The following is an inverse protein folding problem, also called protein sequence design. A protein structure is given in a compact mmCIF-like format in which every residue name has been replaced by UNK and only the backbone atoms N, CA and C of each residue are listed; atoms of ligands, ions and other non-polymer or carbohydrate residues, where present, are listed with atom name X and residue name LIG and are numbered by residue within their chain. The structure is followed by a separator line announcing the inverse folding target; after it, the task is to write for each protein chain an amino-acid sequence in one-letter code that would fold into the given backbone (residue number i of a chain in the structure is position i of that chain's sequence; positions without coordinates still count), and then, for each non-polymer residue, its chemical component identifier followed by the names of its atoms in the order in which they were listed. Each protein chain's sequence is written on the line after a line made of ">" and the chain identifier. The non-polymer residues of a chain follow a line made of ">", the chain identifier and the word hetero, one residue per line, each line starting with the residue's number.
data_IF_699765420142
#
_entry.id   IF_699765420142
#
_cell.length_a   1.000
_cell.length_b   1.000
_cell.length_c   1.000
_cell.angle_alpha   90.00
_cell.angle_beta   90.00
_cell.angle_gamma   90.00
#
_symmetry.space_group_name_H-M   'P 1'
#
loop_
_entity.id
_entity.type
_entity.pdbx_description
1 polymer ?
#
# COMPACT_ATOMS: atom_id res chain seq x y z
N UNK A 1 24.51 -19.95 10.18
CA UNK A 1 23.42 -19.78 9.66
C UNK A 1 22.55 -18.81 11.01
N UNK A 2 22.83 -17.01 11.19
CA UNK A 2 21.97 -16.10 11.89
C UNK A 2 20.38 -16.47 10.92
N UNK A 3 19.86 -16.93 11.91
CA UNK A 3 18.60 -16.27 11.69
C UNK A 3 18.22 -14.74 11.55
N UNK A 4 17.52 -14.29 10.78
CA UNK A 4 17.41 -12.97 10.56
C UNK A 4 16.78 -12.46 12.16
N UNK A 5 16.85 -11.60 12.30
CA UNK A 5 16.40 -10.82 13.73
C UNK A 5 15.03 -10.42 12.96
N UNK A 6 14.00 -11.54 13.68
CA UNK A 6 12.94 -10.98 13.45
C UNK A 6 12.59 -9.68 14.35
N UNK A 7 11.78 -8.49 13.17
CA UNK A 7 11.83 -7.30 13.76
C UNK A 7 10.43 -7.33 14.27
N UNK A 8 9.80 -6.16 15.03
CA UNK A 8 8.36 -6.50 15.89
C UNK A 8 8.18 -4.95 16.22
N UNK A 9 7.22 -4.89 15.51
CA UNK A 9 6.26 -5.44 14.76
C UNK A 9 6.72 -5.45 13.25
N UNK A 10 5.87 -6.80 12.25
CA UNK A 10 7.27 -7.38 11.34
C UNK A 10 6.84 -6.48 10.26
N UNK A 11 7.69 -6.39 8.83
CA UNK A 11 6.96 -6.35 7.80
C UNK A 11 5.68 -6.58 7.55
N UNK A 12 4.68 -6.37 7.44
CA UNK A 12 2.88 -6.56 7.32
C UNK A 12 3.07 -7.16 5.74
N UNK A 13 1.99 -8.23 5.64
CA UNK A 13 1.47 -8.72 4.39
C UNK A 13 0.11 -7.74 3.75
N UNK A 14 -0.09 -6.98 4.65
CA UNK A 14 -1.09 -6.41 4.03
C UNK A 14 -0.31 -4.71 3.62
N UNK A 15 -0.54 -4.33 2.18
CA UNK A 15 -0.26 -3.00 1.75
C UNK A 15 0.93 -3.24 0.27
N UNK A 16 1.78 -4.12 0.57
CA UNK A 16 2.58 -4.28 -0.44
C UNK A 16 1.55 -5.05 -1.92
N UNK A 17 1.22 -6.20 -2.22
CA UNK A 17 0.68 -6.48 -3.00
C UNK A 17 -0.56 -5.73 -3.55
N UNK A 18 -1.09 -4.62 -2.74
CA UNK A 18 -2.42 -3.52 -3.18
C UNK A 18 -0.95 -2.40 -4.40
N UNK A 19 -0.05 -2.02 -3.37
CA UNK A 19 0.80 -1.24 -4.04
C UNK A 19 1.56 -1.29 -5.03
N UNK A 20 1.75 -2.56 -5.70
CA UNK A 20 2.38 -3.09 -6.52
C UNK A 20 1.65 -3.85 -7.94
N UNK A 21 0.22 -3.72 -7.42
CA UNK A 21 -1.50 -3.55 -8.58
C UNK A 21 -1.46 -2.19 -8.98
N UNK A 22 -1.16 -1.02 -8.26
CA UNK A 22 -1.25 0.15 -8.42
C UNK A 22 -0.45 0.62 -9.52
N UNK A 23 0.85 0.54 -8.98
CA UNK A 23 2.28 0.50 -9.81
C UNK A 23 2.07 0.15 -11.20
N UNK A 24 1.59 -1.30 -11.28
CA UNK A 24 1.68 -1.75 -12.69
C UNK A 24 0.78 -1.06 -13.51
N UNK A 25 -0.43 -0.76 -13.00
CA UNK A 25 -1.53 -0.15 -13.47
C UNK A 25 -1.23 1.19 -14.11
N UNK A 26 -0.36 2.20 -12.91
CA UNK A 26 -0.05 3.17 -13.76
C UNK A 26 1.04 3.15 -14.34
N UNK A 27 1.84 2.33 -14.11
CA UNK A 27 2.80 1.76 -15.48
C UNK A 27 2.83 1.42 -16.79
N UNK A 28 1.58 1.03 -16.59
CA UNK A 28 0.47 0.38 -18.30
C UNK A 28 0.06 2.09 -18.88
N UNK A 29 -0.41 3.37 -17.72
CA UNK A 29 -0.61 4.70 -18.47
C UNK A 29 0.43 4.96 -19.10
N UNK A 30 1.76 4.63 -18.71
CA UNK A 30 3.14 5.82 -19.37
C UNK A 30 3.48 6.14 -17.87
N UNK A 31 2.81 5.93 -16.79
CA UNK A 31 3.35 6.54 -15.70
C UNK A 31 4.77 6.57 -15.22
N UNK A 32 5.26 6.89 -14.62
CA UNK A 32 6.83 7.04 -13.88
C UNK A 32 6.27 6.66 -12.50
N UNK A 33 6.90 5.29 -11.96
CA UNK A 33 6.04 5.07 -10.20
C UNK A 33 7.49 4.53 -9.85
N UNK A 34 7.61 4.96 -8.45
CA UNK A 34 8.43 4.08 -7.30
C UNK A 34 7.76 3.79 -6.11
N UNK A 35 8.35 2.71 -5.55
CA UNK A 35 7.49 2.61 -4.28
C UNK A 35 8.71 3.33 -3.31
N UNK A 36 8.56 3.84 -2.52
CA UNK A 36 9.27 4.09 -0.90
C UNK A 36 8.49 3.63 0.19
N UNK A 37 9.45 2.96 1.04
CA UNK A 37 9.45 2.15 2.07
C UNK A 37 10.74 2.53 3.20
N UNK A 38 10.16 2.10 4.45
CA UNK A 38 11.60 2.01 5.64
C UNK A 38 12.31 0.92 5.37
N UNK A 39 13.78 0.73 5.28
CA UNK A 39 14.56 -0.08 5.16
C UNK A 39 14.06 -1.49 6.10
N UNK A 40 13.39 -1.66 6.96
CA UNK A 40 13.39 -2.60 7.46
C UNK A 40 12.28 -3.57 7.38
N UNK A 41 11.49 -2.56 5.90
CA UNK A 41 10.64 -3.48 4.91
C UNK A 41 11.45 -3.77 3.69
N UNK A 42 12.33 -3.15 3.12
CA UNK A 42 12.90 -3.40 2.23
C UNK A 42 12.61 -4.90 1.67
N UNK A 43 13.25 -5.62 2.44
CA UNK A 43 13.14 -6.98 1.61
C UNK A 43 12.12 -7.94 1.66
N UNK A 44 11.25 -8.24 2.03
CA UNK A 44 9.55 -8.10 1.72
C UNK A 44 9.71 -7.66 0.46
N UNK A 45 9.60 -6.23 0.38
CA UNK A 45 8.76 -5.61 -0.57
C UNK A 45 9.68 -5.80 -2.00
N UNK A 46 10.58 -5.88 -2.30
CA UNK A 46 12.08 -6.38 -2.95
C UNK A 46 11.27 -7.89 -3.37
N UNK A 47 11.16 -8.37 -2.80
CA UNK A 47 10.43 -9.97 -3.10
C UNK A 47 9.21 -10.21 -3.91
N UNK A 48 8.81 -9.44 -3.47
CA UNK A 48 7.44 -8.56 -3.90
C UNK A 48 7.48 -8.24 -5.07
N UNK A 49 8.06 -7.34 -5.44
CA UNK A 49 8.27 -6.51 -6.92
C UNK A 49 8.89 -7.46 -7.84
N UNK A 50 9.72 -8.59 -7.18
CA UNK A 50 10.59 -9.43 -8.05
C UNK A 50 9.62 -10.80 -8.73
N UNK A 51 9.13 -10.76 -8.10
CA UNK A 51 7.75 -12.07 -8.55
C UNK A 51 6.84 -11.21 -8.84
N UNK A 52 6.27 -9.94 -8.47
CA UNK A 52 5.35 -9.32 -9.58
C UNK A 52 5.88 -9.19 -11.31
N UNK A 53 7.22 -8.73 -11.11
CA UNK A 53 7.73 -8.61 -12.60
C UNK A 53 7.83 -9.92 -13.41
N UNK A 54 8.18 -11.43 -12.63
CA UNK A 54 8.30 -12.31 -13.25
C UNK A 54 6.28 -12.40 -13.41
N UNK A 55 5.86 -12.71 -12.96
CA UNK A 55 4.47 -13.00 -12.86
C UNK A 55 4.08 -12.07 -13.93
N UNK A 56 3.63 -11.13 -14.01
CA UNK A 56 3.24 -10.00 -15.10
C UNK A 56 3.83 -9.88 -16.09
N UNK A 57 5.29 -9.96 -16.06
CA UNK A 57 6.13 -9.73 -17.53
C UNK A 57 6.02 -8.06 -17.61
N UNK A 58 6.54 -7.57 -16.61
CA UNK A 58 6.27 -5.93 -16.69
C UNK A 58 7.90 -5.45 -16.67
N UNK A 59 8.18 -4.24 -16.51
CA UNK A 59 9.28 -3.39 -16.04
C UNK A 59 9.28 -3.24 -14.32
N UNK A 60 10.55 -3.06 -14.34
CA UNK A 60 10.44 -3.36 -12.49
C UNK A 60 9.95 -1.98 -11.99
N UNK A 61 9.83 -1.93 -11.15
CA UNK A 61 9.68 -0.86 -10.00
C UNK A 61 10.79 -0.47 -9.20
N UNK A 62 10.65 0.57 -9.33
CA UNK A 62 12.30 1.31 -8.55
C UNK A 62 11.92 0.93 -7.01
N UNK A 63 12.26 0.57 -6.01
CA UNK A 63 12.15 0.61 -4.50
C UNK A 63 13.19 1.43 -3.97
N UNK A 64 12.77 2.01 -3.31
CA UNK A 64 13.72 3.16 -2.37
C UNK A 64 13.16 2.78 -1.33
N UNK A 65 14.52 2.67 -0.35
CA UNK A 65 14.30 2.18 1.24
C UNK A 65 15.03 3.74 2.11
N UNK A 66 14.17 4.03 3.36
CA UNK A 66 14.89 5.00 3.96
C UNK A 66 14.81 4.54 5.36
N UNK A 67 15.95 5.04 6.34
CA UNK A 67 16.30 4.50 7.48
C UNK A 67 15.32 5.51 8.60
N UNK A 68 15.18 4.79 9.69
CA UNK A 68 14.05 5.29 10.43
C UNK A 68 14.53 6.92 11.26
N UNK A 69 13.51 7.57 11.32
CA UNK A 69 13.70 8.69 11.04
C UNK A 69 13.29 9.96 10.22
N UNK A 70 13.69 11.23 10.37
CA UNK A 70 13.12 12.49 9.20
C UNK A 70 14.05 12.39 8.46
N UNK A 71 12.86 12.47 6.88
CA UNK A 71 13.12 12.53 5.64
C UNK A 71 13.25 14.12 5.46
N UNK A 72 14.48 14.88 4.44
CA UNK A 72 14.31 15.73 3.91
C UNK A 72 13.10 15.73 2.59
N UNK A 73 11.86 15.69 3.34
CA UNK A 73 10.32 15.51 2.44
C UNK A 73 10.55 16.60 1.43
N UNK A 74 10.67 17.89 1.19
CA UNK A 74 10.67 18.74 -0.11
C UNK A 74 12.18 18.14 -0.87
N UNK A 75 13.06 18.08 -0.44
CA UNK A 75 14.32 17.73 -1.60
C UNK A 75 13.74 16.30 -1.91
N UNK A 76 12.96 15.48 -1.06
CA UNK A 76 12.80 14.30 -2.16
C UNK A 76 11.87 14.34 -3.20
N UNK A 77 10.89 15.30 -2.81
CA UNK A 77 9.72 15.66 -3.63
C UNK A 77 9.97 16.36 -5.32
N UNK A 78 11.09 17.34 -4.65
CA UNK A 78 11.63 17.68 -5.86
C UNK A 78 12.68 17.14 -6.91
N UNK A 79 13.56 16.24 -6.34
CA UNK A 79 14.69 15.89 -7.02
C UNK A 79 14.23 14.52 -8.00
N UNK A 80 12.66 13.68 -6.96
CA UNK A 80 12.32 12.94 -7.72
C UNK A 80 11.06 12.87 -8.51
N UNK A 81 10.87 14.69 -8.62
CA UNK A 81 9.67 15.33 -9.14
C UNK A 81 8.60 14.33 -9.29
N UNK A 82 8.20 14.51 -7.78
CA UNK A 82 6.89 13.64 -7.64
C UNK A 82 5.56 15.02 -7.46
N UNK A 83 4.79 14.30 -8.40
CA UNK A 83 3.54 14.56 -8.49
C UNK A 83 1.93 14.25 -7.70
N UNK A 84 2.22 12.97 -7.23
CA UNK A 84 1.28 12.15 -6.83
C UNK A 84 1.78 11.35 -5.86
N UNK A 85 1.10 11.00 -4.89
CA UNK A 85 1.67 10.01 -3.39
C UNK A 85 0.43 9.36 -3.16
N UNK A 86 0.49 7.86 -2.98
CA UNK A 86 0.10 7.17 -3.09
C UNK A 86 0.26 6.36 -1.32
N UNK A 87 -0.73 6.53 -0.27
CA UNK A 87 0.17 5.55 0.89
C UNK A 87 -0.67 4.56 1.06
N UNK A 88 -0.12 3.26 1.20
CA UNK A 88 -1.11 2.23 1.76
C UNK A 88 -0.70 1.49 2.45
N UNK A 89 -1.65 1.06 3.71
CA UNK A 89 -1.30 0.44 4.70
C UNK A 89 0.29 0.88 5.45
N UNK A 90 0.10 2.72 5.19
CA UNK A 90 1.26 3.25 5.61
C UNK A 90 0.69 3.61 7.40
N UNK A 91 1.61 3.37 8.11
CA UNK A 91 1.54 3.46 9.70
C UNK A 91 2.12 5.25 9.47
N UNK A 92 0.96 5.81 10.14
CA UNK A 92 0.99 7.60 10.40
C UNK A 92 0.89 8.46 11.63
N UNK A 93 1.56 8.86 11.96
CA UNK A 93 1.31 9.84 13.39
C UNK A 93 -0.10 10.17 13.89
N UNK A 94 -0.39 9.89 15.05
CA UNK A 94 -1.48 10.57 15.97
C UNK A 94 -1.15 11.77 16.57
N UNK A 95 -1.84 12.17 17.32
CA UNK A 95 -1.98 13.62 17.95
C UNK A 95 -0.55 13.60 18.61
N UNK A 96 0.01 12.89 19.25
CA UNK A 96 1.26 13.37 20.21
C UNK A 96 2.32 13.09 19.65
N UNK A 97 1.89 12.52 17.73
CA UNK A 97 2.84 12.49 17.03
C UNK A 97 4.01 11.36 17.46
N UNK A 98 3.57 9.87 18.31
CA UNK A 98 3.42 8.43 18.48
C UNK A 98 2.93 7.79 16.88
N UNK A 99 3.10 6.25 16.94
CA UNK A 99 3.08 6.13 15.84
C UNK A 99 2.66 4.31 16.64
N UNK A 100 1.41 3.99 16.16
CA UNK A 100 0.49 3.03 16.86
C UNK A 100 0.27 1.99 16.21
N UNK A 101 0.07 0.67 17.02
CA UNK A 101 -0.96 -0.36 16.20
C UNK A 101 -2.29 -0.33 16.72
N UNK A 102 -2.64 -1.20 16.09
CA UNK A 102 -4.45 -0.96 16.34
C UNK A 102 -4.23 -1.46 17.77
N UNK A 103 -3.71 -2.47 18.30
CA UNK A 103 -3.48 -2.50 19.79
C UNK A 103 -3.02 -1.73 20.80
N UNK A 104 -2.88 0.41 20.09
CA UNK A 104 -2.62 0.91 20.99
C UNK A 104 -1.05 0.85 21.53
N UNK A 105 0.34 -0.13 20.78
CA UNK A 105 1.04 -0.22 20.83
C UNK A 105 2.51 1.09 20.31
N UNK A 106 3.34 1.56 20.96
CA UNK A 106 3.63 2.91 20.24
C UNK A 106 4.98 1.78 19.74
N UNK A 107 5.37 2.12 18.63
CA UNK A 107 5.82 1.08 16.97
C UNK A 107 7.37 1.93 17.31
N UNK A 108 6.97 3.87 17.58
CA UNK A 108 8.15 4.55 17.32
C UNK A 108 9.33 3.65 18.63
N UNK A 109 9.10 3.25 19.50
CA UNK A 109 10.01 2.59 20.47
C UNK A 109 11.06 1.48 20.04
N UNK A 110 10.29 0.63 18.58
CA UNK A 110 10.44 -0.15 18.46
C UNK A 110 10.91 -0.84 16.91
N UNK A 111 10.56 -0.05 15.87
CA UNK A 111 10.64 0.07 14.75
C UNK A 111 11.05 1.21 14.57
N UNK A 112 11.99 1.08 13.59
CA UNK A 112 12.93 2.77 12.77
C UNK A 112 12.06 3.18 11.77
N UNK A 113 10.82 3.99 12.26
CA UNK A 113 9.79 4.22 11.29
C UNK A 113 10.69 5.59 10.36
N UNK A 114 10.51 5.40 8.95
CA UNK A 114 11.07 6.54 8.44
C UNK A 114 9.62 7.53 8.03
N UNK A 115 9.78 9.01 8.14
CA UNK A 115 8.63 9.68 8.24
C UNK A 115 8.61 10.11 7.34
N UNK A 116 7.78 9.30 6.56
CA UNK A 116 7.89 9.58 4.80
C UNK A 116 6.36 10.52 4.73
N UNK A 117 5.49 10.42 5.80
CA UNK A 117 4.41 10.84 5.48
C UNK A 117 4.50 12.48 5.78
N UNK A 118 5.61 12.80 6.35
CA UNK A 118 6.08 14.42 6.02
C UNK A 118 5.96 15.05 4.38
N UNK A 119 6.29 14.05 3.17
CA UNK A 119 6.13 14.23 2.12
C UNK A 119 4.47 14.61 1.37
N UNK A 120 3.71 14.43 2.23
CA UNK A 120 1.36 14.20 1.99
C UNK A 120 1.49 16.50 2.20
N UNK A 121 2.36 16.75 3.29
CA UNK A 121 2.45 18.31 3.13
C UNK A 121 3.32 19.15 2.31
N UNK A 122 3.84 18.32 1.65
CA UNK A 122 5.13 19.26 0.24
C UNK A 122 4.28 19.72 -0.72
N UNK A 123 4.60 20.70 -1.52
CA UNK A 123 4.44 21.27 -3.05
C UNK A 123 5.50 20.15 -4.39
N UNK A 124 5.16 20.28 -5.42
CA UNK A 124 5.61 19.99 -6.64
C UNK A 124 6.98 20.95 -6.78
N UNK A 125 7.83 20.80 -7.72
CA UNK A 125 8.98 21.67 -7.69
C UNK A 125 8.78 23.17 -8.83
N UNK A 126 7.61 22.96 -9.35
CA UNK A 126 6.56 24.08 -9.44
C UNK A 126 6.08 24.67 -9.01
N UNK A 127 5.93 24.25 -7.39
CA UNK A 127 4.56 24.94 -6.21
C UNK A 127 3.88 24.22 -6.38
N UNK A 128 3.19 23.25 -7.12
CA UNK A 128 2.03 22.93 -7.22
C UNK A 128 1.60 21.86 -6.03
N UNK A 129 0.55 22.09 -5.60
CA UNK A 129 0.25 20.59 -4.60
C UNK A 129 0.30 19.65 -5.49
N UNK A 130 0.63 18.15 -4.39
CA UNK A 130 0.80 17.19 -4.83
C UNK A 130 -0.47 16.59 -4.63
N UNK A 131 -1.17 15.46 -5.85
CA UNK A 131 -2.26 14.81 -5.47
C UNK A 131 -1.58 13.41 -4.47
N UNK A 132 -2.56 13.53 -3.11
CA UNK A 132 -2.47 12.83 -2.10
C UNK A 132 -3.48 11.84 -2.03
N UNK A 133 -3.40 10.39 -2.21
CA UNK A 133 -4.27 9.12 -1.88
C UNK A 133 -4.10 8.79 -0.53
N UNK A 134 -4.74 8.05 0.39
CA UNK A 134 -4.11 6.92 1.24
C UNK A 134 -5.30 6.01 1.16
N UNK A 135 -5.42 5.08 1.28
CA UNK A 135 -5.67 3.56 1.51
C UNK A 135 -5.14 3.27 2.94
N UNK A 136 -6.10 2.87 3.74
CA UNK A 136 -6.03 2.18 5.23
C UNK A 136 -7.54 1.35 5.41
N UNK A 137 -7.38 0.33 6.29
CA UNK A 137 -8.39 -0.19 7.22
C UNK A 137 -8.82 -0.03 8.17
N UNK A 138 -7.69 0.64 9.45
CA UNK A 138 -7.75 0.48 10.53
C UNK A 138 -8.07 2.28 11.15
N UNK A 139 -7.56 2.82 10.51
CA UNK A 139 -7.69 4.17 10.89
C UNK A 139 -6.10 5.28 11.98
N UNK A 140 -4.95 4.67 11.62
CA UNK A 140 -3.90 4.65 12.23
C UNK A 140 -3.36 4.81 11.20
N UNK A 141 -3.27 5.06 9.75
CA UNK A 141 -2.86 4.97 8.57
C UNK A 141 -2.71 6.44 8.12
N UNK A 142 -1.61 6.88 7.18
CA UNK A 142 -1.36 7.98 6.24
C UNK A 142 -2.64 8.09 5.36
N UNK A 143 -3.41 8.99 5.83
CA UNK A 143 -4.85 9.98 4.92
C UNK A 143 -5.99 9.82 6.04
N UNK A 144 -6.12 8.45 7.02
CA UNK A 144 -6.81 8.61 7.32
C UNK A 144 -8.08 9.79 8.11
N UNK A 145 -6.25 10.71 8.62
CA UNK A 145 -7.07 12.54 9.23
C UNK A 145 -7.76 13.10 8.40
N UNK A 146 -8.18 12.83 7.55
CA UNK A 146 -9.83 13.16 6.22
C UNK A 146 -10.70 12.82 7.17
N UNK A 147 -10.78 11.34 8.02
CA UNK A 147 -11.90 10.97 8.71
C UNK A 147 -11.82 10.88 10.22
N UNK A 148 -11.02 11.17 10.82
CA UNK A 148 -10.10 11.53 11.91
C UNK A 148 -11.53 11.57 13.29
N UNK A 149 -12.36 12.58 13.41
CA UNK A 149 -13.67 12.13 13.89
C UNK A 149 -14.05 10.83 14.15
N UNK A 150 -14.52 10.32 12.96
CA UNK A 150 -15.24 8.93 12.55
C UNK A 150 -13.99 8.19 13.43
N UNK A 151 -12.67 7.78 13.07
CA UNK A 151 -12.29 7.17 13.38
C UNK A 151 -11.79 7.29 15.18
N UNK A 152 -11.77 8.40 15.67
CA UNK A 152 -11.81 8.56 17.14
C UNK A 152 -12.96 8.19 17.87
N UNK A 153 -14.48 8.20 17.04
CA UNK A 153 -15.71 7.79 17.61
C UNK A 153 -16.24 6.32 17.36
N UNK A 154 -15.42 5.76 16.61
CA UNK A 154 -15.97 4.19 16.37
C UNK A 154 -14.42 3.14 16.03
N UNK A 155 -13.39 3.35 16.49
CA UNK A 155 -12.09 2.38 16.39
C UNK A 155 -11.80 2.09 17.73
N UNK A 156 -11.90 1.31 18.26
CA UNK A 156 -11.14 0.85 19.47
C UNK A 156 -9.57 1.62 19.74
N UNK A 157 -10.04 2.71 20.78
CA UNK A 157 -8.55 3.44 20.94
C UNK A 157 -8.43 4.75 19.73
N UNK A 158 -9.37 5.01 19.39
CA UNK A 158 -9.36 5.70 17.81
C UNK A 158 -8.84 6.77 18.73
N UNK A 159 -9.27 7.71 19.95
CA UNK A 159 -8.46 9.05 20.96
C UNK A 159 -6.96 8.62 20.96
N UNK A 160 -6.13 7.54 20.58
CA UNK A 160 -5.20 7.39 20.59
C UNK A 160 -4.50 7.29 19.42
N UNK A 161 -4.81 6.52 18.55
CA UNK A 161 -4.24 6.05 17.37
C UNK A 161 -4.71 6.39 16.59
N UNK A 162 -5.73 7.26 16.17
CA UNK A 162 -6.33 8.12 14.60
C UNK A 162 -5.01 8.94 14.41
N UNK A 163 -4.66 8.32 12.94
CA UNK A 163 -3.59 9.37 12.07
C UNK A 163 -3.74 10.68 11.62
N UNK A 164 -3.22 11.82 12.25
CA UNK A 164 -3.32 13.02 11.80
C UNK A 164 -3.18 13.80 10.56
N UNK A 165 -2.78 12.59 9.72
CA UNK A 165 -2.13 12.62 8.40
C UNK A 165 -3.22 12.47 7.47
N UNK A 166 -4.02 14.00 6.62
CA UNK A 166 -4.93 13.68 5.32
C UNK A 166 -4.20 13.32 3.87
N UNK A 167 -5.43 13.12 3.52
CA UNK A 167 -5.03 13.00 1.70
C UNK A 167 -6.18 13.33 1.40
N UNK A 168 -5.70 14.08 0.21
CA UNK A 168 -7.05 14.86 -0.85
C UNK A 168 -8.25 13.55 -1.36
N UNK A 169 -7.35 12.41 -1.48
CA UNK A 169 -8.77 10.99 -1.70
C UNK A 169 -8.49 9.90 -0.32
N UNK A 170 -9.08 9.64 -0.35
CA UNK A 170 -9.31 8.65 1.14
C UNK A 170 -10.29 6.78 -0.01
N UNK A 171 -9.30 5.72 0.56
CA UNK A 171 -10.23 4.70 0.18
C UNK A 171 -10.01 4.41 1.47
N UNK A 172 -11.11 3.55 1.87
CA UNK A 172 -11.04 2.97 3.21
C UNK A 172 -11.76 1.39 2.76
N UNK A 173 -11.28 0.19 3.33
CA UNK A 173 -11.31 -1.14 2.57
C UNK A 173 -11.31 -1.86 4.01
N UNK A 174 -11.63 -3.49 3.51
CA UNK A 174 -11.64 -4.22 4.91
C UNK A 174 -9.84 -4.77 5.31
N UNK A 175 -9.23 -4.88 4.35
CA UNK A 175 -8.05 -5.04 4.16
C UNK A 175 -7.38 -4.13 2.90
N UNK A 176 -6.08 -3.50 3.24
CA UNK A 176 -5.60 -2.41 2.49
C UNK A 176 -5.22 -3.15 0.84
N UNK A 177 -4.95 -4.10 1.09
CA UNK A 177 -4.59 -4.73 -0.13
C UNK A 177 -5.78 -4.84 -1.28
N UNK A 178 -7.04 -5.18 -0.94
CA UNK A 178 -8.39 -4.81 -1.33
C UNK A 178 -8.42 -3.17 -2.04
N UNK A 179 -8.24 -2.52 -1.42
CA UNK A 179 -8.37 -1.11 -1.17
C UNK A 179 -7.12 -0.84 -2.60
N UNK A 180 -6.22 -1.22 -2.48
CA UNK A 180 -5.27 -1.24 -3.56
C UNK A 180 -5.69 -1.83 -5.41
N UNK A 181 -6.30 -3.20 -4.99
CA UNK A 181 -6.51 -4.03 -6.27
C UNK A 181 -7.95 -3.21 -6.69
N UNK A 182 -8.86 -2.73 -6.02
CA UNK A 182 -9.98 -2.35 -6.59
C UNK A 182 -9.39 -0.71 -7.28
N UNK A 183 -8.90 -0.15 -6.89
CA UNK A 183 -8.12 0.92 -7.64
C UNK A 183 -7.36 1.24 -8.57
N UNK A 184 -6.41 -0.39 -8.67
CA UNK A 184 -5.78 -0.41 -10.16
C UNK A 184 -6.40 -1.03 -11.11
N UNK A 185 -7.70 -1.91 -10.79
CA UNK A 185 -8.46 -2.28 -11.23
C UNK A 185 -9.16 -0.84 -12.06
N UNK A 186 -9.94 0.42 -10.89
CA UNK A 186 -10.71 1.39 -11.71
C UNK A 186 -10.11 2.01 -12.60
N UNK A 187 -8.54 2.28 -12.45
CA UNK A 187 -7.68 2.56 -13.19
C UNK A 187 -7.49 2.23 -14.31
N UNK A 188 -7.38 0.61 -14.76
CA UNK A 188 -7.20 -0.16 -16.13
C UNK A 188 -8.72 0.50 -16.78
N UNK A 189 -10.22 0.10 -16.19
CA UNK A 189 -11.00 0.40 -16.80
C UNK A 189 -11.75 1.42 -17.04
N UNK A 190 -10.56 2.77 -16.70
CA UNK A 190 -11.14 4.33 -16.79
C UNK A 190 -10.04 4.78 -18.44
N UNK A 191 -9.13 3.91 -18.64
CA UNK A 191 -8.40 4.05 -19.71
C UNK A 191 -8.89 3.85 -21.22
N UNK A 192 -9.91 3.17 -21.20
CA UNK A 192 -10.58 2.82 -22.69
C UNK A 192 -9.64 1.35 -23.36
N UNK A 193 -8.20 1.72 -22.64
CA UNK A 193 -7.23 0.79 -23.80
C UNK A 193 -7.76 -0.66 -23.39
N UNK A 194 -8.00 -1.68 -24.96
CA UNK A 194 -8.69 -2.62 -24.63
C UNK A 194 -7.25 -3.61 -24.60
N UNK A 195 -6.80 -3.32 -23.72
CA UNK A 195 -4.79 -3.89 -23.61
C UNK A 195 -5.09 -4.35 -22.48
N UNK A 196 -4.92 -5.84 -22.33
CA UNK A 196 -4.46 -7.05 -21.53
C UNK A 196 -4.45 -6.40 -19.90
N UNK A 197 -5.67 -6.28 -19.40
CA UNK A 197 -5.69 -6.12 -17.42
C UNK A 197 -4.92 -6.95 -16.99
N UNK A 198 -3.65 -7.70 -17.33
CA UNK A 198 -2.75 -8.21 -16.60
C UNK A 198 -1.83 -7.70 -15.71
N UNK A 199 -2.46 -6.83 -14.95
CA UNK A 199 -1.83 -5.64 -13.94
C UNK A 199 -2.18 -6.54 -12.73
N UNK A 200 -2.93 -7.51 -12.85
CA UNK A 200 -4.43 -8.38 -11.37
C UNK A 200 -4.00 -10.05 -11.84
N UNK A 201 -4.17 -11.01 -11.04
CA UNK A 201 -4.28 -11.81 -11.37
C UNK A 201 -4.31 -13.02 -10.03
N UNK A 202 -4.71 -13.84 -9.57
CA UNK A 202 -4.97 -14.42 -8.61
C UNK A 202 -3.71 -15.45 -8.30
N UNK A 203 -3.21 -15.95 -9.44
CA UNK A 203 -1.58 -16.56 -9.39
C UNK A 203 -0.63 -16.05 -8.81
N UNK A 204 -0.34 -15.10 -9.59
CA UNK A 204 0.11 -13.72 -9.73
C UNK A 204 -0.05 -12.86 -7.93
N UNK A 205 -1.02 -12.82 -7.72
CA UNK A 205 -0.75 -12.12 -6.38
C UNK A 205 -0.52 -13.35 -4.98
N UNK A 206 -0.97 -14.33 -5.45
CA UNK A 206 -0.75 -15.88 -4.25
C UNK A 206 0.88 -15.62 -4.17
N UNK A 207 1.57 -15.85 -5.47
CA UNK A 207 2.90 -16.42 -5.10
C UNK A 207 4.01 -14.66 -4.97
N UNK A 208 3.29 -13.67 -5.12
CA UNK A 208 3.80 -12.09 -4.30
C UNK A 208 3.78 -12.53 -3.13
N UNK A 209 2.44 -12.81 -2.74
CA UNK A 209 2.29 -12.84 -1.13
C UNK A 209 3.07 -14.43 -0.21
N UNK A 210 3.38 -15.53 -1.06
CA UNK A 210 4.39 -16.34 -1.11
C UNK A 210 5.26 -15.86 -0.72
N UNK A 211 5.98 -14.91 -1.75
CA UNK A 211 7.57 -14.25 -2.00
C UNK A 211 7.76 -13.14 -0.44
N UNK A 212 6.92 -12.37 -0.33
CA UNK A 212 6.98 -11.70 0.53
C UNK A 212 7.55 -12.53 2.14
N UNK A 213 6.45 -13.56 2.19
CA UNK A 213 6.45 -14.55 3.47
C UNK A 213 7.61 -15.09 3.31
N UNK A 214 8.47 -15.64 2.64
CA UNK A 214 9.56 -16.34 2.53
C UNK A 214 10.86 -15.18 2.53
N UNK A 215 10.65 -14.27 2.32
CA UNK A 215 11.30 -12.92 2.33
C UNK A 215 10.97 -12.32 3.94
N UNK A 216 10.37 -13.07 5.04
CA UNK A 216 10.18 -12.73 6.09
C UNK A 216 8.81 -11.55 6.31
N UNK A 217 7.98 -11.37 5.53
CA UNK A 217 6.68 -10.79 5.85
C UNK A 217 5.63 -11.73 7.17
N UNK A 218 5.03 -10.80 7.73
CA UNK A 218 4.12 -11.65 8.53
C UNK A 218 2.81 -11.29 8.06
N UNK A 219 1.86 -12.09 8.57
CA UNK A 219 0.56 -11.51 9.20
C UNK A 219 0.19 -10.24 10.36
N UNK A 220 -0.47 -9.20 9.87
CA UNK A 220 -0.47 -7.98 10.72
C UNK A 220 -0.56 -8.17 12.30
N UNK A 221 -1.88 -9.42 11.95
CA UNK A 221 -3.19 -9.74 13.16
C UNK A 221 -2.26 -11.02 14.04
N UNK A 222 -2.07 -11.77 13.40
CA UNK A 222 -1.71 -13.32 13.75
C UNK A 222 0.01 -13.32 13.87
N UNK A 223 0.45 -12.49 13.38
CA UNK A 223 2.25 -12.78 13.51
C UNK A 223 2.53 -13.93 12.82
N UNK A 224 2.23 -14.63 12.50
CA UNK A 224 1.65 -15.71 11.47
C UNK A 224 2.74 -16.19 10.53
N UNK A 225 3.77 -16.94 9.96
CA UNK A 225 4.24 -17.09 8.52
C UNK A 225 3.51 -18.22 7.47
N UNK A 226 2.12 -18.07 8.08
CA UNK A 226 0.87 -18.84 6.94
C UNK A 226 0.67 -17.89 5.65
N UNK A 227 -0.15 -18.36 5.08
CA UNK A 227 0.00 -17.31 3.86
C UNK A 227 -1.39 -16.72 4.11
N UNK A 228 -1.49 -15.91 4.93
CA UNK A 228 -2.76 -15.11 5.08
C UNK A 228 -2.04 -13.29 5.53
N UNK A 229 -3.41 -12.59 5.57
CA UNK A 229 -3.44 -11.42 5.33
C UNK A 229 -4.34 -10.87 6.51
N UNK A 230 -4.33 -10.14 7.64
CA UNK A 230 -5.14 -9.38 8.49
C UNK A 230 -5.77 -10.66 9.23
N UNK A 231 -5.29 -11.65 9.35
CA UNK A 231 -5.90 -12.83 10.11
C UNK A 231 -6.84 -13.57 9.43
N UNK A 232 -6.70 -13.06 8.08
CA UNK A 232 -7.45 -14.35 7.15
C UNK A 232 -6.86 -14.93 5.90
N UNK A 233 -7.15 -15.93 5.95
CA UNK A 233 -6.51 -17.27 4.47
C UNK A 233 -6.54 -16.55 3.40
N UNK A 234 -5.73 -17.10 2.64
CA UNK A 234 -5.42 -16.40 1.17
C UNK A 234 -6.69 -16.71 0.26
N UNK A 235 -7.24 -17.87 0.81
CA UNK A 235 -8.74 -18.14 0.20
C UNK A 235 -9.91 -17.04 0.12
N UNK A 236 -10.04 -16.38 1.19
CA UNK A 236 -11.08 -15.16 1.57
C UNK A 236 -10.50 -14.26 0.40
N UNK A 237 -9.25 -14.01 0.42
CA UNK A 237 -8.71 -12.60 -0.05
C UNK A 237 -8.87 -13.14 -1.60
N UNK A 238 -8.92 -14.80 -2.38
CA UNK A 238 -8.69 -14.94 -3.67
C UNK A 238 -10.23 -14.98 -4.15
N UNK A 239 -11.55 -14.98 -3.12
CA UNK A 239 -12.82 -15.29 -3.48
C UNK A 239 -13.00 -13.66 -3.78
N UNK A 240 -12.59 -12.67 -2.89
CA UNK A 240 -12.77 -11.83 -3.18
C UNK A 240 -11.78 -10.92 -4.75
N UNK A 241 -10.91 -11.49 -4.97
CA UNK A 241 -10.10 -11.21 -5.97
C UNK A 241 -10.71 -11.26 -6.98
N UNK A 242 -11.22 -12.74 -7.36
CA UNK A 242 -12.37 -13.39 -8.05
C UNK A 242 -13.49 -12.35 -8.26
N UNK A 243 -13.67 -11.97 -7.70
CA UNK A 243 -15.15 -10.99 -8.05
C UNK A 243 -15.13 -9.69 -8.50
N UNK A 244 -14.07 -9.06 -8.11
CA UNK A 244 -13.22 -7.76 -8.22
C UNK A 244 -12.76 -7.83 -10.39
N UNK A 245 -12.53 -9.34 -10.55
CA UNK A 245 -11.99 -9.27 -11.69
C UNK A 245 -12.91 -9.62 -12.91
N UNK A 246 -13.81 -10.33 -12.21
CA UNK A 246 -15.31 -10.48 -12.99
C UNK A 246 -16.33 -9.31 -13.37
N UNK A 247 -15.84 -8.39 -12.22
CA UNK A 247 -16.96 -6.91 -12.09
C UNK A 247 -15.94 -6.54 -13.08
N UNK A 248 -14.65 -6.01 -13.27
CA UNK A 248 -13.96 -5.77 -14.57
C UNK A 248 -13.82 -6.03 -15.75
N UNK A 249 -13.91 -7.07 -16.09
CA UNK A 249 -14.18 -8.33 -17.31
C UNK A 249 -15.79 -7.87 -18.09
N UNK A 250 -17.22 -7.78 -17.29
CA UNK A 250 -18.18 -7.70 -17.71
C UNK A 250 -18.55 -6.18 -18.18
N UNK A 251 -17.54 -4.76 -17.15
CA UNK A 251 -17.22 -3.56 -18.05
C UNK A 251 -16.83 -3.66 -18.91
N UNK A 252 -15.71 -3.83 -19.44
CA UNK A 252 -15.34 -4.55 -20.94
C UNK A 252 -15.98 -4.82 -21.97
N UNK A 253 -16.98 -5.95 -21.60
CA UNK A 253 -17.63 -6.82 -22.84
C UNK A 253 -18.99 -5.67 -22.51
N UNK A 254 -19.60 -5.09 -21.64
CA UNK A 254 -20.44 -4.07 -22.14
C UNK A 254 -20.05 -2.90 -23.20
N UNK A 255 -18.81 -2.29 -22.69
CA UNK A 255 -18.15 -0.96 -23.62
C UNK A 255 -17.95 -1.71 -25.00
N UNK A 256 -17.47 -2.77 -25.41
CA UNK A 256 -17.59 -3.16 -26.60
C UNK A 256 -18.68 -3.34 -27.06
N UNK A 257 -19.80 -3.75 -26.48
CA UNK A 257 -21.56 -3.85 -27.31
C UNK A 257 -22.01 -2.81 -27.53
N UNK A 258 -21.43 -1.95 -26.80
CA UNK A 258 -21.66 -0.09 -27.18
C UNK A 258 -21.46 1.03 -28.37
N UNK A 259 -20.71 0.43 -28.80
CA UNK A 259 -19.67 1.50 -29.60
C UNK A 259 -19.94 1.22 -31.08
#
# INVERSE_FOLDING_TARGET
>A
SLSPRRSSPPTETDGPPGALAIARALMRMGKRVMLMTDEINREPIVAAEEEGRRSYGCDPVPVLSFPGGSVNAQELVESLELDCLIAIERAGPAEDGGYYTMRGRDMSLSVPIAKLESLFACTSKDGKSLVTIGVGDGGNEVGMGKRIKLVRAHVPLGDKIACTVKADHLIVAGVSNWGGWALALALMISQQSHTDPHVLSLDGEKRILQAMIAAGARDGVTSSDQLSVDGMPWETHEELLKTMLSIASDEEEMKDRGG
#
